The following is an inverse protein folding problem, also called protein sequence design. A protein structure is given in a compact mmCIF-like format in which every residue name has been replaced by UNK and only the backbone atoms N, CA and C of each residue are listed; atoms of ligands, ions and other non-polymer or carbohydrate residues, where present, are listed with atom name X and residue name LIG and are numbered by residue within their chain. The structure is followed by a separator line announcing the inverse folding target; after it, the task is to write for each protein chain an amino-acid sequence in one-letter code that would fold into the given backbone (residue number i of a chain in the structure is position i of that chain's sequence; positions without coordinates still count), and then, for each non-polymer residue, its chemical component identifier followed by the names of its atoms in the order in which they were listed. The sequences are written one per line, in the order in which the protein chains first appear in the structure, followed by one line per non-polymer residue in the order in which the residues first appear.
data_IF_035469538230
#
_entry.id   IF_035469538230
#
_cell.length_a   1.000
_cell.length_b   1.000
_cell.length_c   1.000
_cell.angle_alpha   90.00
_cell.angle_beta   90.00
_cell.angle_gamma   90.00
#
_symmetry.space_group_name_H-M   'P 1'
#
loop_
_entity.id
_entity.type
_entity.pdbx_description
1 polymer ?
#
# COMPACT_ATOMS: atom_id res chain seq x y z
N UNK A 1 5.51 -2.32 -7.26
CA UNK A 1 4.98 -3.11 -7.95
C UNK A 1 4.39 -1.28 -9.40
N UNK A 2 4.59 -1.33 -10.59
CA UNK A 2 4.49 -0.29 -11.52
C UNK A 2 3.69 -0.42 -12.80
N UNK A 3 2.41 0.07 -12.66
CA UNK A 3 1.47 -0.01 -13.87
C UNK A 3 0.79 -1.40 -14.03
N UNK A 4 0.92 -2.35 -12.71
CA UNK A 4 0.21 -3.79 -13.38
C UNK A 4 -1.53 -4.00 -13.26
N UNK A 5 -1.81 -4.70 -13.66
CA UNK A 5 -3.49 -5.30 -13.50
C UNK A 5 -3.65 -6.15 -13.72
N UNK A 6 -4.47 -6.88 -12.99
CA UNK A 6 -5.15 -8.05 -12.68
C UNK A 6 -4.10 -8.98 -11.57
N UNK A 7 -3.64 -8.36 -10.56
CA UNK A 7 -2.74 -9.00 -9.57
C UNK A 7 -3.31 -9.18 -8.31
N UNK A 8 -3.00 -10.68 -7.72
CA UNK A 8 -3.08 -11.02 -6.67
C UNK A 8 -1.68 -11.60 -5.73
N UNK A 9 -1.65 -10.68 -4.79
CA UNK A 9 -0.86 -11.13 -3.74
C UNK A 9 -1.75 -11.57 -2.33
N UNK A 10 -1.42 -12.68 -2.24
CA UNK A 10 -2.27 -13.94 -1.23
C UNK A 10 -1.15 -14.55 -0.01
N UNK A 11 -1.68 -14.14 1.33
CA UNK A 11 -0.79 -15.13 2.11
C UNK A 11 0.42 -15.03 2.41
N UNK A 12 1.05 -13.77 2.05
CA UNK A 12 2.49 -13.60 2.21
C UNK A 12 2.90 -12.91 3.59
N UNK A 13 3.89 -12.83 3.98
CA UNK A 13 4.65 -12.45 5.24
C UNK A 13 6.03 -11.47 4.77
N UNK A 14 5.73 -10.53 4.88
CA UNK A 14 6.47 -9.86 4.90
C UNK A 14 7.55 -8.96 6.44
N UNK A 15 8.09 -9.71 5.86
CA UNK A 15 9.33 -9.17 8.33
C UNK A 15 10.31 -8.26 7.46
N UNK A 16 10.11 -7.00 7.49
CA UNK A 16 11.15 -5.92 7.41
C UNK A 16 12.03 -5.33 8.82
N UNK A 17 13.40 -5.07 8.55
CA UNK A 17 13.73 -4.80 9.35
C UNK A 17 13.20 -3.35 10.13
N UNK A 18 12.67 -3.41 11.06
CA UNK A 18 12.20 -1.92 11.59
C UNK A 18 12.99 -0.82 11.90
N UNK A 19 13.96 -1.35 11.92
CA UNK A 19 15.06 0.07 12.33
C UNK A 19 15.71 0.72 10.93
N UNK A 20 15.08 0.01 9.44
CA UNK A 20 15.45 0.53 8.39
C UNK A 20 14.90 1.83 7.60
N UNK A 21 15.25 2.82 6.94
CA UNK A 21 14.75 3.78 6.26
C UNK A 21 14.03 3.14 4.88
N UNK A 22 12.87 3.54 4.49
CA UNK A 22 12.23 3.59 3.03
C UNK A 22 12.19 1.97 3.30
N UNK A 23 11.63 1.32 3.89
CA UNK A 23 11.38 -0.02 3.75
C UNK A 23 9.98 -0.59 3.86
N UNK A 24 9.43 0.07 2.90
CA UNK A 24 7.68 -0.48 2.71
C UNK A 24 7.25 -1.83 2.02
N UNK A 25 6.27 -2.33 2.56
CA UNK A 25 6.07 -3.31 2.39
C UNK A 25 5.05 -3.73 1.03
N UNK A 26 3.95 -3.09 0.25
CA UNK A 26 3.57 -3.22 -0.81
C UNK A 26 3.05 -2.45 -1.00
N UNK A 27 3.45 -1.62 -2.46
CA UNK A 27 3.56 -0.59 -3.32
C UNK A 27 2.82 -0.57 -4.56
N UNK A 28 1.69 -0.31 -5.00
CA UNK A 28 1.00 -0.07 -5.84
C UNK A 28 0.80 1.08 -6.53
N UNK A 29 1.77 1.59 -7.14
CA UNK A 29 2.37 2.59 -7.83
C UNK A 29 1.15 2.54 -9.65
N UNK A 30 0.20 3.40 -10.09
CA UNK A 30 -0.40 3.06 -11.18
C UNK A 30 -1.15 1.98 -11.50
N UNK A 31 -1.36 1.23 -10.16
CA UNK A 31 -1.62 -0.17 -10.73
C UNK A 31 -3.25 -0.56 -10.66
N UNK A 32 -3.99 -1.34 -11.78
CA UNK A 32 -5.29 -1.77 -11.69
C UNK A 32 -5.60 -2.99 -11.09
N UNK A 33 -7.27 -2.96 -10.62
CA UNK A 33 -7.67 -4.37 -10.14
C UNK A 33 -6.63 -5.37 -9.54
N UNK A 34 -6.33 -4.62 -8.30
CA UNK A 34 -5.42 -5.33 -7.21
C UNK A 34 -5.85 -6.21 -6.42
N UNK A 35 -5.41 -7.09 -5.85
CA UNK A 35 -5.86 -7.65 -4.61
C UNK A 35 -4.94 -8.07 -3.75
N UNK A 36 -5.08 -7.27 -2.45
CA UNK A 36 -4.10 -7.84 -1.03
C UNK A 36 -4.47 -8.44 -0.13
N UNK A 37 -4.44 -9.59 -0.05
CA UNK A 37 -5.49 -10.57 1.09
C UNK A 37 -4.65 -11.31 1.88
N UNK A 38 -4.98 -11.89 3.02
CA UNK A 38 -4.20 -12.86 3.79
C UNK A 38 -3.01 -12.20 4.45
N UNK A 39 -2.26 -10.67 4.11
CA UNK A 39 -1.22 -11.19 4.11
C UNK A 39 -0.70 -10.41 6.20
N UNK A 40 0.38 -10.74 6.01
CA UNK A 40 1.21 -10.44 7.34
C UNK A 40 2.67 -9.46 7.04
N UNK A 41 2.44 -8.04 7.28
CA UNK A 41 3.39 -7.01 6.76
C UNK A 41 3.91 -6.19 8.62
N UNK A 42 5.01 -6.36 8.44
CA UNK A 42 5.97 -5.37 9.42
C UNK A 42 6.60 -4.47 8.42
N UNK A 43 6.91 -3.20 8.79
CA UNK A 43 7.41 -2.46 7.86
C UNK A 43 7.88 -1.13 8.66
N UNK A 44 9.31 -1.14 7.98
CA UNK A 44 10.11 0.24 8.85
C UNK A 44 9.60 1.44 8.29
N UNK A 45 9.08 1.39 7.44
CA UNK A 45 7.78 2.53 6.73
C UNK A 45 6.43 2.40 6.50
N UNK A 46 5.82 1.99 5.27
CA UNK A 46 4.46 2.18 4.92
C UNK A 46 4.17 0.75 4.86
N UNK A 47 3.32 -0.03 5.00
CA UNK A 47 2.70 -2.04 4.87
C UNK A 47 2.28 -1.33 3.46
N UNK A 48 1.23 -0.68 3.70
CA UNK A 48 0.34 -0.97 2.24
C UNK A 48 0.38 0.74 1.42
N UNK A 49 0.90 0.96 0.54
CA UNK A 49 1.52 2.58 0.19
C UNK A 49 0.90 2.63 -1.15
N UNK A 50 -0.43 3.18 -1.48
CA UNK A 50 -0.70 3.28 -2.77
C UNK A 50 -0.06 5.09 -3.30
N UNK A 51 0.25 4.56 -4.40
CA UNK A 51 1.28 5.83 -5.24
C UNK A 51 0.81 5.78 -7.07
N UNK A 52 1.06 7.63 -7.01
CA UNK A 52 1.24 7.71 -8.37
C UNK A 52 2.15 8.26 -8.88
N UNK A 53 3.53 7.83 -8.85
CA UNK A 53 4.70 8.06 -9.44
C UNK A 53 5.00 9.88 -10.47
N UNK A 54 5.08 10.32 -10.50
CA UNK A 54 4.86 11.86 -11.52
C UNK A 54 6.02 10.85 -13.13
N UNK A 55 7.16 10.32 -12.68
CA UNK A 55 7.08 9.05 -14.12
C UNK A 55 6.61 8.62 -14.96
N UNK A 56 6.16 8.38 -14.28
CA UNK A 56 5.09 7.08 -14.47
C UNK A 56 3.51 8.05 -14.77
N UNK A 57 3.22 8.75 -14.88
CA UNK A 57 1.84 9.67 -15.12
C UNK A 57 0.97 9.16 -16.12
N UNK A 58 1.89 8.77 -16.90
CA UNK A 58 0.98 8.20 -18.37
C UNK A 58 0.19 7.11 -18.14
N UNK A 59 0.61 6.43 -17.11
CA UNK A 59 -0.19 4.91 -16.54
C UNK A 59 -1.77 5.44 -16.26
N UNK A 60 -2.01 6.59 -15.55
CA UNK A 60 -3.64 6.82 -15.65
C UNK A 60 -3.82 6.69 -14.14
N UNK A 61 -4.63 6.39 -13.57
CA UNK A 61 -5.16 6.46 -12.18
C UNK A 61 -4.45 5.12 -11.59
N UNK A 62 -4.39 5.21 -9.87
CA UNK A 62 -4.62 3.57 -9.20
C UNK A 62 -5.74 3.42 -8.67
N UNK A 63 -5.68 2.71 -8.97
CA UNK A 63 -7.62 1.96 -9.18
C UNK A 63 -8.04 0.26 -8.84
N UNK A 64 -9.30 0.53 -8.29
CA UNK A 64 -10.11 -0.92 -8.48
C UNK A 64 -9.12 -2.05 -7.25
N UNK A 65 -9.00 -1.40 -5.93
CA UNK A 65 -7.90 -2.25 -5.20
C UNK A 65 -8.77 -2.54 -3.82
N UNK A 66 -8.65 -3.80 -3.64
CA UNK A 66 -9.18 -4.77 -2.47
C UNK A 66 -7.76 -4.88 -1.71
N UNK A 67 -8.02 -4.49 -0.19
CA UNK A 67 -6.92 -5.05 0.82
C UNK A 67 -7.82 -5.62 1.93
N UNK A 68 -7.44 -7.48 1.95
CA UNK A 68 -8.93 -7.42 2.93
C UNK A 68 -8.16 -8.81 3.97
N UNK A 69 -7.97 -8.90 4.86
CA UNK A 69 -7.94 -9.44 6.11
C UNK A 69 -6.29 -9.79 6.08
N UNK A 70 -5.67 -8.50 6.69
CA UNK A 70 -4.21 -8.36 6.47
C UNK A 70 -4.03 -7.74 7.78
N UNK A 71 -2.93 -8.10 8.52
CA UNK A 71 -2.29 -8.00 9.69
C UNK A 71 -1.28 -6.96 9.81
N UNK A 72 -1.10 -5.88 9.90
CA UNK A 72 0.04 -4.42 10.13
C UNK A 72 0.30 -3.99 10.86
N UNK A 73 1.68 -4.37 10.89
CA UNK A 73 2.38 -2.57 11.86
C UNK A 73 3.51 -2.30 11.49
N UNK A 74 3.95 -1.07 11.58
CA UNK A 74 4.47 -0.34 10.77
C UNK A 74 4.69 0.59 11.73
N UNK A 75 6.19 1.42 11.26
CA UNK A 75 6.83 2.38 12.29
C UNK A 75 6.66 3.80 11.29
N UNK A 76 5.80 3.48 10.48
CA UNK A 76 5.40 4.86 9.64
C UNK A 76 3.86 4.84 9.46
N UNK A 77 3.24 4.34 8.30
CA UNK A 77 1.87 3.93 8.43
C UNK A 77 1.46 2.52 8.26
N UNK A 78 0.46 2.04 8.54
CA UNK A 78 -0.06 0.54 8.08
C UNK A 78 -0.87 0.95 6.50
N UNK A 79 -1.88 2.08 6.39
CA UNK A 79 -2.18 2.47 4.51
C UNK A 79 -1.92 3.56 4.41
N UNK A 80 -1.19 4.10 3.29
CA UNK A 80 -1.13 5.19 3.31
C UNK A 80 -1.33 5.28 1.68
N UNK A 81 -1.67 6.64 1.27
CA UNK A 81 -2.20 7.28 0.06
C UNK A 81 -1.20 8.51 0.17
N UNK A 82 -0.40 8.34 -1.24
CA UNK A 82 0.88 9.09 -1.54
C UNK A 82 2.23 8.59 -1.22
N UNK A 83 3.26 9.36 -0.97
CA UNK A 83 3.44 10.81 -1.10
C UNK A 83 2.86 11.28 -2.62
N UNK A 84 3.74 10.09 -3.43
CA UNK A 84 3.50 10.16 -5.04
C UNK A 84 2.29 10.60 -5.36
N UNK A 85 1.51 11.22 -5.84
CA UNK A 85 -0.08 11.73 -5.73
C UNK A 85 -0.34 12.19 -7.03
N UNK A 86 0.19 12.30 -8.24
CA UNK A 86 0.17 13.01 -9.68
C UNK A 86 -1.33 12.61 -10.40
N UNK A 87 -1.94 11.64 -9.86
CA UNK A 87 -3.04 11.00 -10.32
C UNK A 87 -3.93 10.67 -9.41
N UNK A 88 -5.32 9.83 -9.84
CA UNK A 88 -6.41 9.76 -9.00
C UNK A 88 -6.25 8.53 -7.79
N UNK A 89 -6.46 8.44 -7.04
CA UNK A 89 -7.01 6.96 -6.42
C UNK A 89 -8.18 7.16 -5.87
N UNK A 90 -8.39 5.91 -6.87
CA UNK A 90 -9.88 5.13 -6.95
C UNK A 90 -10.49 3.98 -6.43
N UNK A 91 -11.44 3.78 -6.20
CA UNK A 91 -12.27 2.69 -5.50
C UNK A 91 -11.02 1.97 -4.97
N UNK A 92 -10.73 2.34 -3.59
CA UNK A 92 -9.71 1.35 -2.88
C UNK A 92 -10.74 1.04 -1.85
N UNK A 93 -10.72 0.13 -1.50
CA UNK A 93 -11.29 -0.97 -0.16
C UNK A 93 -10.20 -1.37 0.83
N UNK A 94 -10.31 -1.39 1.62
CA UNK A 94 -9.78 -1.81 3.58
C UNK A 94 -10.73 -2.73 3.66
N UNK A 95 -10.80 -3.91 4.69
CA UNK A 95 -11.59 -4.44 4.92
C UNK A 95 -11.15 -5.58 5.96
N UNK A 96 -11.44 -5.80 6.99
CA UNK A 96 -11.43 -7.25 7.60
C UNK A 96 -9.77 -7.01 8.69
N UNK A 97 -8.74 -5.83 8.25
CA UNK A 97 -7.64 -5.66 8.81
C UNK A 97 -7.29 -5.55 10.03
N UNK A 98 -6.74 -6.31 10.75
CA UNK A 98 -5.67 -5.37 12.13
C UNK A 98 -4.73 -5.02 11.77
N UNK A 99 -5.05 -3.82 12.32
CA UNK A 99 -4.00 -2.32 12.27
C UNK A 99 -3.17 -2.66 13.98
N UNK A 100 -2.29 -2.90 14.19
CA UNK A 100 -1.52 -2.86 15.89
C UNK A 100 -0.30 -2.08 15.33
N UNK A 101 0.10 -1.77 16.77
CA UNK A 101 1.73 -0.83 16.70
C UNK A 101 2.15 -0.20 15.89
N UNK A 102 1.48 0.18 15.01
CA UNK A 102 1.32 2.13 14.02
C UNK A 102 1.66 2.82 14.36
N UNK A 103 2.33 3.37 14.11
CA UNK A 103 2.34 5.07 14.37
C UNK A 103 1.10 5.81 13.76
N UNK A 104 1.29 5.55 12.36
CA UNK A 104 -0.29 5.64 11.96
C UNK A 104 -0.90 4.92 11.38
N UNK A 105 -2.37 4.29 11.60
CA UNK A 105 -3.30 3.47 11.31
C UNK A 105 -3.25 3.67 9.66
N UNK A 106 -4.27 4.70 9.28
CA UNK A 106 -4.28 5.54 7.78
C UNK A 106 -3.58 6.95 7.67
N UNK A 107 -2.99 6.87 6.60
CA UNK A 107 -2.48 8.19 6.66
C UNK A 107 -2.62 8.57 4.84
N UNK A 108 -3.26 9.72 4.99
CA UNK A 108 -3.22 10.58 3.49
C UNK A 108 -2.05 11.75 3.22
N UNK A 109 -1.30 11.62 2.48
CA UNK A 109 0.03 12.38 2.41
C UNK A 109 0.07 12.87 1.15
N UNK A 110 -0.53 13.69 0.62
CA UNK A 110 -1.23 13.82 -0.87
C UNK A 110 -0.16 15.48 -1.20
N UNK A 111 0.82 15.06 -2.36
CA UNK A 111 1.51 16.18 -3.26
C UNK A 111 0.87 16.72 -4.70
#
# INVERSE_FOLDING_TARGET
MVGCQDVLIDGIRILNNLKMVNCDGIDPDHCRNVRINNCHIESADDCIVFKTTEKNAYLGPCENIVVSNCTLTSTSAAIKFGTESVSDFRNITVTNCVISRTNRGISLMLR
#
